data_IF_802072699497
#
_entry.id   IF_802072699497
#
_cell.length_a   1.000
_cell.length_b   1.000
_cell.length_c   1.000
_cell.angle_alpha   90.00
_cell.angle_beta   90.00
_cell.angle_gamma   90.00
#
_symmetry.space_group_name_H-M   'P 1'
#
loop_
_entity.id
_entity.type
_entity.pdbx_description
1 polymer ?
#
# COMPACT_ATOMS: atom_id res chain seq x y z
N UNK A 1 -22.53 28.98 -2.34
CA UNK A 1 -20.92 29.91 -2.01
C UNK A 1 -21.06 29.50 -0.50
N UNK A 2 -20.22 28.51 0.05
CA UNK A 2 -20.08 27.76 1.16
C UNK A 2 -19.42 26.72 1.50
N UNK A 3 -19.00 26.11 0.51
CA UNK A 3 -17.88 24.89 0.74
C UNK A 3 -16.59 25.31 1.19
N UNK A 4 -16.26 26.03 0.03
CA UNK A 4 -14.91 26.86 -0.18
C UNK A 4 -14.36 27.99 1.39
N UNK A 5 -15.75 28.40 1.76
CA UNK A 5 -15.53 29.12 2.89
C UNK A 5 -14.56 28.44 4.11
N UNK A 6 -15.56 27.05 4.05
CA UNK A 6 -15.53 26.58 5.30
C UNK A 6 -13.68 25.83 5.76
N UNK A 7 -13.22 25.45 4.16
CA UNK A 7 -12.03 25.22 3.91
C UNK A 7 -11.15 26.09 4.25
N UNK A 8 -11.19 26.97 3.49
CA UNK A 8 -10.53 28.31 3.91
C UNK A 8 -10.56 28.60 5.68
N UNK A 9 -11.77 29.10 6.04
CA UNK A 9 -11.15 28.83 7.39
C UNK A 9 -10.41 27.68 8.08
N UNK A 10 -10.57 26.71 8.07
CA UNK A 10 -10.28 25.65 8.64
C UNK A 10 -8.59 26.06 8.84
N UNK A 11 -7.74 25.86 7.26
CA UNK A 11 -6.46 26.46 6.85
C UNK A 11 -6.12 27.61 7.34
N UNK A 12 -7.20 28.62 8.02
CA UNK A 12 -6.37 29.50 8.80
C UNK A 12 -6.54 29.23 10.04
N UNK A 13 -7.29 29.12 10.84
CA UNK A 13 -7.55 28.10 12.28
C UNK A 13 -6.08 27.55 12.10
N UNK A 14 -5.70 26.89 11.70
CA UNK A 14 -4.69 25.27 11.57
C UNK A 14 -2.71 26.44 11.64
N UNK A 15 -3.29 27.44 11.30
CA UNK A 15 -2.12 28.53 11.13
C UNK A 15 -1.98 29.43 12.45
N UNK A 16 -2.62 28.88 13.56
CA UNK A 16 -2.21 28.79 14.74
C UNK A 16 -1.55 27.76 15.77
N UNK A 17 -0.38 27.92 16.37
CA UNK A 17 0.34 26.98 16.67
C UNK A 17 -0.35 26.44 18.12
N UNK A 18 -1.51 26.89 18.47
CA UNK A 18 -2.08 26.46 19.56
C UNK A 18 -3.95 25.91 19.31
N UNK A 19 -4.01 25.98 18.32
CA UNK A 19 -4.48 25.67 18.15
C UNK A 19 -5.23 23.97 17.50
N UNK A 20 -6.04 23.32 17.90
CA UNK A 20 -6.33 21.48 17.70
C UNK A 20 -7.49 21.25 16.99
N UNK A 21 -7.79 20.22 16.04
CA UNK A 21 -8.88 20.23 15.69
C UNK A 21 -9.20 18.49 16.76
N UNK A 22 -10.69 18.12 17.02
CA UNK A 22 -11.08 16.90 17.51
C UNK A 22 -11.60 16.24 16.89
N UNK A 23 -9.66 14.97 16.52
CA UNK A 23 -10.42 14.38 15.60
C UNK A 23 -10.29 12.43 16.55
N UNK A 24 -11.45 12.62 17.35
CA UNK A 24 -12.18 11.58 18.02
C UNK A 24 -12.41 10.49 17.29
N UNK A 25 -12.65 9.10 17.28
CA UNK A 25 -13.04 8.33 16.44
C UNK A 25 -14.75 8.30 16.87
N UNK A 26 -15.30 9.00 17.55
CA UNK A 26 -16.53 9.53 18.05
C UNK A 26 -16.92 10.48 17.03
N UNK A 27 -16.23 10.82 16.45
CA UNK A 27 -16.63 11.75 14.99
C UNK A 27 -17.06 13.91 15.31
N UNK A 28 -16.54 13.97 16.39
CA UNK A 28 -16.70 14.86 17.03
C UNK A 28 -16.35 16.69 16.32
N UNK A 29 -15.08 16.41 15.96
CA UNK A 29 -14.64 17.12 14.60
C UNK A 29 -14.60 19.08 15.18
N UNK A 30 -14.88 19.14 16.67
CA UNK A 30 -14.71 20.65 17.21
C UNK A 30 -13.41 20.96 17.22
N UNK A 31 -13.19 22.05 17.03
CA UNK A 31 -12.26 22.73 17.34
C UNK A 31 -11.54 23.83 18.49
N UNK A 32 -10.42 23.61 18.72
CA UNK A 32 -10.20 24.09 20.07
C UNK A 32 -8.78 24.91 20.28
N UNK A 33 -8.81 26.17 21.06
CA UNK A 33 -7.54 26.74 21.21
C UNK A 33 -6.98 25.98 22.74
N UNK A 34 -5.70 25.48 22.92
CA UNK A 34 -5.15 24.58 24.15
C UNK A 34 -3.87 25.45 24.47
N UNK A 35 -4.45 26.27 25.09
CA UNK A 35 -3.39 27.36 26.19
C UNK A 35 -2.40 26.46 26.94
N UNK A 36 -1.07 26.71 26.97
CA UNK A 36 -0.11 26.46 27.34
C UNK A 36 0.43 25.09 27.36
N UNK A 37 -0.07 24.47 25.78
CA UNK A 37 0.78 23.82 24.78
C UNK A 37 2.25 23.29 24.91
N UNK A 38 2.99 24.17 25.29
CA UNK A 38 4.25 24.00 26.16
C UNK A 38 4.63 23.29 27.47
N UNK A 39 3.53 23.50 28.23
CA UNK A 39 3.70 22.86 29.17
C UNK A 39 2.66 21.66 29.69
N UNK A 40 2.17 21.19 28.63
CA UNK A 40 1.24 20.07 28.47
C UNK A 40 2.12 18.68 28.63
N UNK A 41 1.66 17.84 28.95
CA UNK A 41 2.09 16.24 28.93
C UNK A 41 2.42 15.77 28.03
N UNK A 42 1.91 16.55 26.91
CA UNK A 42 1.51 16.02 25.25
C UNK A 42 0.40 15.95 24.78
N UNK A 43 -0.71 16.10 25.57
CA UNK A 43 -2.14 15.78 25.20
C UNK A 43 -2.98 17.25 26.25
N UNK A 44 -4.40 16.94 25.81
CA UNK A 44 -5.24 18.36 25.71
C UNK A 44 -6.57 17.44 25.86
N UNK A 45 -7.59 18.01 26.39
CA UNK A 45 -8.97 17.12 26.96
C UNK A 45 -9.89 18.25 25.81
N UNK A 46 -10.32 17.21 24.94
CA UNK A 46 -11.55 18.57 24.02
C UNK A 46 -12.79 18.87 25.25
N UNK A 47 -12.98 20.01 24.90
CA UNK A 47 -14.08 20.85 25.50
C UNK A 47 -15.37 20.34 25.50
N UNK A 48 -15.67 19.86 23.72
CA UNK A 48 -16.89 19.32 23.29
C UNK A 48 -17.24 18.23 23.74
N UNK A 49 -16.69 17.00 23.37
CA UNK A 49 -16.71 15.76 24.10
C UNK A 49 -16.07 14.90 24.83
N UNK A 50 -14.83 15.66 25.72
CA UNK A 50 -14.29 15.34 26.90
C UNK A 50 -13.57 14.40 26.81
N UNK A 51 -13.07 13.92 25.79
CA UNK A 51 -11.76 13.20 25.24
C UNK A 51 -10.35 13.40 24.83
N UNK A 52 -9.64 12.41 25.62
CA UNK A 52 -8.35 13.16 25.78
C UNK A 52 -7.45 12.74 24.60
N UNK A 53 -7.01 13.99 23.92
CA UNK A 53 -6.14 13.87 22.04
C UNK A 53 -4.70 14.04 22.44
N UNK A 54 -3.79 13.65 21.75
CA UNK A 54 -2.17 14.03 21.81
C UNK A 54 -2.66 15.41 21.11
N UNK A 55 -1.72 16.00 21.88
CA UNK A 55 -1.60 17.64 21.07
C UNK A 55 -0.88 17.56 19.80
N UNK A 56 0.41 16.73 19.81
CA UNK A 56 1.48 16.59 18.59
C UNK A 56 0.36 16.15 17.02
N UNK A 57 -0.48 14.68 17.81
CA UNK A 57 -1.00 13.89 16.75
C UNK A 57 -2.43 14.05 16.39
N UNK A 58 -2.93 14.94 17.30
CA UNK A 58 -4.20 15.30 17.21
C UNK A 58 -5.20 13.89 16.84
N UNK A 59 -4.96 12.84 17.41
CA UNK A 59 -5.40 11.75 17.66
C UNK A 59 -5.85 11.28 19.11
N UNK A 60 -6.49 10.11 19.42
CA UNK A 60 -6.99 9.99 20.94
C UNK A 60 -5.47 9.49 21.75
N UNK A 61 -5.47 9.86 22.98
CA UNK A 61 -4.23 9.91 23.36
C UNK A 61 -3.80 8.97 23.46
N UNK A 62 -2.54 8.48 23.39
CA UNK A 62 -1.72 6.75 22.94
C UNK A 62 -1.23 6.99 24.68
N UNK A 63 -1.89 6.86 26.00
CA UNK A 63 -1.29 6.94 27.65
C UNK A 63 -0.53 5.27 27.46
N UNK A 64 0.61 5.75 27.97
CA UNK A 64 1.66 5.10 27.93
C UNK A 64 3.08 5.29 27.27
N UNK A 65 2.33 5.49 25.84
CA UNK A 65 3.52 5.72 25.32
C UNK A 65 3.63 7.64 25.22
N UNK A 66 5.40 8.16 24.60
CA UNK A 66 5.19 9.09 24.59
C UNK A 66 5.51 8.95 22.78
N UNK A 67 5.48 10.28 21.68
CA UNK A 67 4.99 10.94 20.95
C UNK A 67 6.13 9.69 20.03
N UNK A 68 6.63 9.80 20.26
CA UNK A 68 7.83 9.17 19.54
C UNK A 68 8.41 7.78 19.83
N UNK A 69 7.88 7.03 20.84
CA UNK A 69 7.49 5.75 21.05
C UNK A 69 6.14 5.57 20.04
N UNK A 70 5.05 6.49 19.90
CA UNK A 70 3.80 5.95 19.66
C UNK A 70 4.26 5.99 17.95
N UNK A 71 4.70 7.00 17.41
CA UNK A 71 5.57 6.80 15.98
C UNK A 71 6.15 5.80 15.61
N UNK A 72 7.24 4.85 16.22
CA UNK A 72 8.00 4.02 16.23
C UNK A 72 7.28 2.76 16.27
N UNK A 73 6.75 2.24 17.00
CA UNK A 73 5.43 1.45 16.89
C UNK A 73 4.77 1.65 16.35
N UNK A 74 4.26 2.05 15.68
CA UNK A 74 3.03 2.48 14.34
C UNK A 74 4.11 2.24 12.90
N UNK A 75 5.48 2.88 12.80
CA UNK A 75 6.30 2.15 11.80
C UNK A 75 6.49 1.09 11.91
N UNK A 76 6.72 0.16 13.06
CA UNK A 76 6.45 -1.12 13.08
C UNK A 76 5.75 -1.83 12.50
N UNK A 77 4.74 -1.27 12.92
CA UNK A 77 3.27 -2.56 12.55
C UNK A 77 2.95 -2.44 11.24
N UNK A 78 3.12 -0.85 10.28
CA UNK A 78 2.92 -0.30 9.20
C UNK A 78 3.83 -1.01 8.58
N UNK A 79 4.81 -1.41 8.63
CA UNK A 79 6.05 -2.53 7.76
C UNK A 79 6.07 -4.00 8.07
N UNK A 80 5.18 -4.15 9.01
CA UNK A 80 5.35 -5.35 8.93
C UNK A 80 3.88 -6.13 7.95
N UNK A 81 2.72 -5.01 8.07
CA UNK A 81 1.13 -4.86 7.45
C UNK A 81 1.23 -4.73 5.72
N UNK A 82 2.65 -3.98 5.05
CA UNK A 82 3.08 -4.30 4.60
C UNK A 82 3.82 -5.24 3.64
N UNK A 83 4.04 -5.98 4.65
CA UNK A 83 5.15 -7.29 3.86
C UNK A 83 3.89 -8.25 4.08
N UNK A 84 3.33 -8.34 4.74
CA UNK A 84 2.37 -9.35 4.85
C UNK A 84 1.29 -9.16 3.90
N UNK A 85 1.09 -8.34 2.99
CA UNK A 85 0.34 -7.87 2.05
C UNK A 85 0.76 -8.47 1.00
N UNK A 86 1.76 -7.36 0.69
CA UNK A 86 2.78 -7.83 -0.70
C UNK A 86 3.15 -9.18 -0.48
N UNK A 87 3.75 -10.01 0.31
CA UNK A 87 3.45 -11.11 0.21
C UNK A 87 2.46 -12.27 0.03
N UNK A 88 1.36 -11.79 0.52
CA UNK A 88 -0.29 -12.64 0.49
C UNK A 88 -0.54 -12.27 -1.28
N UNK A 89 -0.52 -11.44 -1.72
CA UNK A 89 -0.52 -11.12 -3.22
C UNK A 89 0.45 -11.05 -4.42
N UNK A 90 1.61 -11.37 -3.74
CA UNK A 90 2.88 -11.52 -4.87
C UNK A 90 3.54 -12.90 -4.79
N UNK A 91 4.12 -13.45 -6.34
CA UNK A 91 5.11 -14.72 -5.82
C UNK A 91 6.46 -14.07 -6.78
N UNK A 92 7.10 -14.78 -6.39
CA UNK A 92 8.53 -14.28 -6.98
C UNK A 92 8.69 -15.02 -8.66
N UNK A 93 9.51 -14.20 -9.37
CA UNK A 93 9.48 -14.85 -10.50
C UNK A 93 10.27 -15.83 -10.56
N UNK A 94 10.09 -16.81 -11.35
CA UNK A 94 10.72 -17.83 -11.34
C UNK A 94 12.06 -18.60 -11.94
N UNK A 95 12.34 -17.38 -13.14
CA UNK A 95 13.78 -16.99 -13.38
C UNK A 95 14.69 -16.89 -11.96
N UNK A 96 15.64 -17.63 -11.93
CA UNK A 96 16.58 -17.37 -10.46
C UNK A 96 17.73 -16.71 -10.97
N UNK A 97 17.44 -15.65 -11.96
CA UNK A 97 18.43 -14.53 -11.94
C UNK A 97 17.64 -13.63 -12.05
N UNK A 98 16.14 -13.80 -11.79
CA UNK A 98 15.40 -12.11 -11.78
C UNK A 98 14.72 -12.25 -10.31
N UNK A 99 14.26 -13.40 -9.48
CA UNK A 99 13.35 -13.45 -8.72
C UNK A 99 12.36 -12.44 -8.12
N UNK A 100 12.02 -11.45 -9.07
CA UNK A 100 11.32 -10.28 -8.47
C UNK A 100 10.09 -10.70 -8.04
N UNK A 101 9.37 -10.04 -7.19
CA UNK A 101 7.65 -9.92 -6.74
C UNK A 101 7.23 -9.90 -7.96
N UNK A 102 5.76 -11.03 -8.03
CA UNK A 102 5.16 -10.45 -9.13
C UNK A 102 3.60 -10.34 -8.93
N UNK A 103 2.71 -9.07 -9.06
CA UNK A 103 1.72 -9.85 -8.39
C UNK A 103 0.97 -10.09 -9.36
N UNK A 104 -0.74 -11.11 -8.99
CA UNK A 104 -1.26 -11.36 -10.31
C UNK A 104 -2.48 -10.02 -10.16
N UNK A 105 -2.94 -9.69 -11.20
CA UNK A 105 -4.18 -9.00 -11.73
C UNK A 105 -5.10 -10.27 -12.63
N UNK A 106 -5.81 -9.84 -12.06
CA UNK A 106 -7.79 -11.10 -12.66
C UNK A 106 -7.13 -11.37 -13.80
N UNK A 107 -7.58 -12.90 -14.26
CA UNK A 107 -8.13 -12.94 -15.53
C UNK A 107 -7.50 -14.04 -16.51
N UNK A 108 -6.37 -13.97 -16.03
CA UNK A 108 -4.96 -15.03 -16.63
C UNK A 108 -4.27 -15.63 -15.76
N UNK A 109 -3.66 -17.13 -16.09
CA UNK A 109 -2.70 -18.11 -15.07
C UNK A 109 -1.51 -18.28 -16.05
N UNK A 110 -1.39 -17.33 -16.99
CA UNK A 110 -0.67 -17.29 -18.09
C UNK A 110 0.31 -15.59 -17.59
N UNK A 111 1.21 -15.54 -17.37
CA UNK A 111 1.81 -14.44 -16.44
C UNK A 111 3.10 -14.27 -17.07
N UNK A 112 3.66 -12.89 -17.19
CA UNK A 112 4.84 -12.59 -17.71
C UNK A 112 6.06 -11.63 -17.06
N UNK A 113 6.69 -12.13 -16.66
CA UNK A 113 7.62 -11.09 -15.65
C UNK A 113 7.33 -9.53 -16.47
N UNK A 114 7.02 -8.73 -15.36
CA UNK A 114 6.52 -7.56 -15.36
C UNK A 114 5.93 -6.64 -14.76
N UNK A 115 6.36 -5.31 -14.58
CA UNK A 115 5.30 -4.55 -13.74
C UNK A 115 3.90 -4.78 -12.98
N UNK A 116 2.86 -5.40 -14.34
CA UNK A 116 1.69 -5.34 -14.49
C UNK A 116 1.28 -7.04 -14.30
N UNK A 117 2.48 -7.88 -14.06
CA UNK A 117 2.49 -9.16 -14.38
C UNK A 117 0.99 -9.87 -15.37
N UNK A 118 0.80 -9.35 -16.15
CA UNK A 118 -0.26 -9.92 -17.26
C UNK A 118 0.63 -9.56 -18.92
N UNK A 119 -0.31 -10.87 -19.51
CA UNK A 119 0.00 -10.43 -20.90
C UNK A 119 -0.65 -9.19 -21.53
N UNK A 120 -1.97 -8.45 -21.58
CA UNK A 120 -2.87 -7.88 -21.94
C UNK A 120 -1.96 -6.01 -21.84
N UNK A 121 -0.79 -6.19 -21.88
CA UNK A 121 -0.30 -4.46 -21.92
C UNK A 121 -0.69 -3.98 -23.62
N UNK A 122 -1.79 -3.72 -23.62
CA UNK A 122 -2.86 -3.49 -24.40
C UNK A 122 -2.29 -1.76 -24.74
N UNK A 123 -1.96 -0.74 -23.65
CA UNK A 123 -1.74 0.70 -23.64
C UNK A 123 -0.58 1.16 -23.73
N UNK A 124 0.39 0.16 -23.84
CA UNK A 124 1.42 1.12 -24.19
C UNK A 124 3.34 -0.03 -24.76
N UNK A 125 3.44 -0.31 -25.25
CA UNK A 125 4.12 -1.20 -26.09
C UNK A 125 5.70 -0.26 -25.08
N UNK A 126 5.77 1.19 -25.04
CA UNK A 126 6.81 1.55 -24.90
C UNK A 126 6.59 2.11 -23.15
N UNK A 127 6.12 1.42 -22.42
CA UNK A 127 6.08 1.73 -20.74
C UNK A 127 5.84 0.39 -19.79
N UNK A 128 5.91 -1.04 -20.42
CA UNK A 128 6.03 -1.68 -20.15
C UNK A 128 7.44 -2.85 -20.53
N UNK A 129 8.48 -2.61 -19.34
CA UNK A 129 10.12 -2.97 -19.18
C UNK A 129 9.76 -4.51 -19.13
N UNK A 130 10.01 -5.17 -20.03
CA UNK A 130 9.86 -6.71 -20.61
C UNK A 130 11.34 -6.63 -21.23
N UNK A 131 12.42 -7.18 -20.28
CA UNK A 131 13.40 -7.41 -20.06
C UNK A 131 14.42 -6.08 -19.94
N UNK A 132 14.00 -5.64 -19.08
CA UNK A 132 14.81 -4.23 -18.42
C UNK A 132 15.81 -4.90 -17.01
N UNK A 133 16.26 -3.52 -16.17
CA UNK A 133 16.95 -3.74 -14.93
C UNK A 133 16.21 -4.63 -13.50
N UNK A 134 14.61 -4.84 -13.70
CA UNK A 134 13.68 -4.56 -12.48
C UNK A 134 12.76 -6.11 -13.22
N UNK A 135 13.09 -6.44 -14.25
CA UNK A 135 11.83 -7.46 -14.88
C UNK A 135 12.59 -8.21 -16.10
N UNK A 136 12.73 -9.48 -16.12
CA UNK A 136 13.28 -10.58 -17.09
C UNK A 136 12.29 -10.62 -18.04
N UNK A 137 11.07 -10.47 -18.47
CA UNK A 137 10.49 -10.55 -19.55
C UNK A 137 9.83 -12.26 -19.28
N UNK A 138 10.00 -13.18 -18.60
CA UNK A 138 10.24 -14.21 -18.62
C UNK A 138 8.17 -14.74 -18.93
N UNK A 139 7.72 -15.49 -19.64
CA UNK A 139 6.21 -16.29 -19.40
C UNK A 139 6.58 -17.31 -18.29
N UNK A 140 5.51 -17.23 -17.22
CA UNK A 140 5.29 -18.66 -16.52
C UNK A 140 3.87 -18.62 -16.53
N UNK A 141 2.99 -19.88 -15.44
CA UNK A 141 2.27 -20.29 -15.22
C UNK A 141 2.03 -19.48 -13.74
N UNK A 142 0.96 -19.00 -13.57
CA UNK A 142 0.95 -18.60 -11.75
C UNK A 142 0.79 -19.89 -11.24
N UNK A 143 -0.40 -20.78 -11.26
CA UNK A 143 -0.16 -21.37 -10.94
C UNK A 143 0.65 -22.63 -10.00
N UNK A 144 1.90 -23.03 -11.22
CA UNK A 144 2.62 -24.03 -10.98
C UNK A 144 4.22 -23.09 -10.74
N UNK A 145 4.24 -22.18 -11.38
CA UNK A 145 5.57 -21.09 -11.84
C UNK A 145 6.21 -21.74 -13.10
N UNK A 146 5.60 -22.91 -13.31
CA UNK A 146 6.60 -23.14 -14.96
C UNK A 146 6.48 -22.40 -15.81
N UNK A 147 7.66 -22.58 -16.40
CA UNK A 147 8.13 -21.41 -17.53
C UNK A 147 7.22 -22.20 -18.66
N UNK A 148 7.17 -20.72 -19.53
CA UNK A 148 5.89 -20.68 -20.42
C UNK A 148 7.10 -20.07 -21.82
N UNK A 149 7.57 -20.98 -23.00
CA UNK A 149 8.11 -20.09 -24.02
C UNK A 149 6.88 -20.13 -24.95
N UNK A 150 7.55 -19.26 -26.19
CA UNK A 150 7.00 -18.48 -26.79
C UNK A 150 7.26 -19.82 -28.40
N UNK A 151 6.63 -20.64 -29.16
CA UNK A 151 6.68 -21.50 -30.27
C UNK A 151 6.45 -20.13 -31.59
N UNK A 152 7.92 -20.20 -31.99
CA UNK A 152 7.85 -18.91 -33.16
C UNK A 152 7.20 -19.48 -34.37
N UNK A 153 7.07 -20.82 -34.80
CA UNK A 153 6.73 -21.54 -35.63
C UNK A 153 5.17 -21.29 -35.54
N UNK A 154 4.09 -21.44 -34.58
CA UNK A 154 2.71 -21.61 -34.53
C UNK A 154 2.28 -20.41 -33.92
N UNK A 155 3.05 -19.52 -33.43
CA UNK A 155 2.78 -18.22 -32.14
C UNK A 155 2.00 -18.94 -31.21
N UNK A 156 2.14 -19.94 -30.73
CA UNK A 156 1.50 -20.75 -29.46
C UNK A 156 2.89 -21.04 -28.37
N UNK A 157 1.86 -21.03 -27.19
CA UNK A 157 2.68 -21.12 -26.25
C UNK A 157 3.14 -22.62 -25.53
N UNK A 158 4.35 -23.01 -25.58
CA UNK A 158 4.97 -24.08 -25.29
C UNK A 158 5.39 -24.16 -23.17
N UNK A 159 4.11 -25.13 -22.90
CA UNK A 159 3.95 -24.67 -21.17
C UNK A 159 5.00 -25.37 -20.86
N UNK A 160 5.60 -25.59 -19.46
CA UNK A 160 6.48 -26.57 -18.66
C UNK A 160 6.11 -26.60 -17.63
N UNK A 161 4.43 -26.92 -17.30
CA UNK A 161 4.01 -27.07 -16.46
C UNK A 161 4.66 -28.28 -15.13
N UNK A 162 4.40 -28.43 -14.17
CA UNK A 162 4.27 -29.51 -13.41
C UNK A 162 3.43 -30.53 -12.74
N UNK A 163 3.69 -31.57 -13.10
CA UNK A 163 2.12 -32.84 -13.39
C UNK A 163 0.90 -32.40 -12.02
N UNK A 164 0.93 -31.57 -10.75
CA UNK A 164 0.38 -31.24 -10.12
C UNK A 164 -0.33 -29.89 -10.79
N UNK A 165 -0.41 -29.00 -11.42
CA UNK A 165 -0.99 -28.28 -12.27
C UNK A 165 -1.81 -28.48 -12.97
N UNK A 166 -3.05 -27.57 -12.96
CA UNK A 166 -4.61 -27.66 -13.32
C UNK A 166 -4.31 -27.89 -15.03
N UNK A 167 -2.80 -27.26 -15.61
CA UNK A 167 -2.12 -27.14 -17.51
C UNK A 167 -1.27 -27.60 -17.66
N UNK A 168 -1.27 -28.93 -16.98
CA UNK A 168 -0.29 -29.61 -17.20
C UNK A 168 -0.26 -30.45 -18.40
N UNK A 169 -1.33 -30.89 -18.52
CA UNK A 169 -2.11 -31.34 -19.89
C UNK A 169 -2.20 -31.20 -21.15
N UNK A 170 -1.92 -29.67 -20.87
CA UNK A 170 -1.71 -28.64 -22.51
C UNK A 170 -0.54 -28.18 -22.76
N UNK A 171 0.93 -28.80 -22.15
CA UNK A 171 1.88 -28.92 -22.48
C UNK A 171 2.18 -29.57 -24.18
#
# INVERSE_FOLDING_TARGET
>A
MGIVDNLLLHRLLETNEEFRWCKSTKGCGAGQLVCNYKDLLGYYTCHACGQMLCFRHSIEWHKGFTCDEFEAERARNDDLASDVTVLAFTKKCPNEACGTPIMKHEGCDVMTCCRFGSHTCAESKDTCDHGGRNYCGQRFCWSCLGKIDLDKKTNGFIRHCKPSCKYYSLN
#
